data_IF_218378835647
#
_entry.id   IF_218378835647
#
_cell.length_a   1.000
_cell.length_b   1.000
_cell.length_c   1.000
_cell.angle_alpha   90.00
_cell.angle_beta   90.00
_cell.angle_gamma   90.00
#
_symmetry.space_group_name_H-M   'P 1'
#
loop_
_entity.id
_entity.type
_entity.pdbx_description
1 polymer ?
#
# COMPACT_ATOMS: atom_id res chain seq x y z
N UNK A 1 -1.33 7.59 15.02
CA UNK A 1 -0.35 7.61 14.34
C UNK A 1 -0.86 5.93 13.98
N UNK A 2 -1.45 5.74 12.22
CA UNK A 2 -1.71 4.82 11.82
C UNK A 2 -0.72 3.66 10.95
N UNK A 3 -0.75 2.19 11.61
CA UNK A 3 -0.18 1.34 10.45
C UNK A 3 -0.87 0.00 9.96
N UNK A 4 -0.33 -0.24 8.66
CA UNK A 4 -0.49 -1.44 8.11
C UNK A 4 0.13 -1.95 8.06
N UNK A 5 0.02 -3.74 8.16
CA UNK A 5 0.74 -4.60 7.59
C UNK A 5 0.63 -5.09 6.34
N UNK A 6 0.89 -4.62 5.11
CA UNK A 6 0.94 -4.40 3.90
C UNK A 6 1.28 -6.08 3.47
N UNK A 7 2.55 -6.81 4.20
CA UNK A 7 3.27 -8.34 3.72
C UNK A 7 3.08 -8.66 4.78
N UNK A 8 3.37 -9.71 5.36
CA UNK A 8 4.09 -10.53 6.36
C UNK A 8 5.33 -10.03 6.81
N UNK A 9 5.84 -9.39 7.97
CA UNK A 9 6.71 -8.70 7.97
C UNK A 9 6.90 -7.56 7.50
N UNK A 10 5.60 -6.78 6.95
CA UNK A 10 5.93 -5.60 6.50
C UNK A 10 5.11 -4.64 6.62
N UNK A 11 4.99 -3.37 7.81
CA UNK A 11 4.39 -2.67 8.29
C UNK A 11 4.75 -0.90 7.71
N UNK A 12 3.53 -0.74 7.41
CA UNK A 12 3.95 0.90 6.63
C UNK A 12 3.45 1.79 7.67
N UNK A 13 3.51 2.87 7.92
CA UNK A 13 3.24 4.16 8.50
C UNK A 13 1.95 4.80 7.52
N UNK A 14 0.62 4.74 7.80
CA UNK A 14 -0.15 4.97 6.84
C UNK A 14 -0.39 6.78 6.98
N UNK A 15 0.41 7.37 8.15
CA UNK A 15 0.02 9.07 7.73
C UNK A 15 1.46 9.58 7.30
N UNK A 16 1.86 8.92 6.23
CA UNK A 16 3.22 9.46 5.57
C UNK A 16 2.80 8.59 3.92
N UNK A 17 1.75 7.87 3.51
CA UNK A 17 1.50 7.68 2.51
C UNK A 17 0.94 8.85 1.54
N UNK A 18 1.52 9.13 0.55
CA UNK A 18 1.00 9.63 -0.88
C UNK A 18 0.42 9.47 -1.49
N UNK A 19 0.97 8.24 -2.10
CA UNK A 19 0.13 7.93 -3.01
C UNK A 19 0.36 6.38 -3.47
N UNK A 20 -0.36 5.63 -3.42
CA UNK A 20 -0.43 4.16 -3.62
C UNK A 20 -1.00 3.44 -4.97
N UNK A 21 -0.19 2.33 -6.01
CA UNK A 21 -1.16 2.24 -6.53
C UNK A 21 -0.75 0.51 -7.11
N UNK A 22 -1.56 -0.19 -7.72
CA UNK A 22 -1.31 -1.79 -7.66
C UNK A 22 -1.46 -1.78 -9.11
N UNK A 23 -0.06 -2.52 -9.89
CA UNK A 23 -0.18 -2.77 -11.10
C UNK A 23 -0.11 -4.51 -10.96
N UNK A 24 -0.70 -5.39 -11.83
CA UNK A 24 -0.51 -6.70 -11.42
C UNK A 24 -0.22 -7.10 -10.50
N UNK A 25 0.97 -8.21 -9.91
CA UNK A 25 1.17 -8.55 -9.04
C UNK A 25 2.07 -7.67 -7.51
N UNK A 26 1.95 -6.52 -8.14
CA UNK A 26 3.09 -5.72 -7.25
C UNK A 26 2.16 -4.65 -7.09
N UNK A 27 2.80 -3.66 -5.88
CA UNK A 27 2.17 -2.37 -4.99
C UNK A 27 3.28 -1.70 -4.84
N UNK A 28 2.67 -0.26 -5.65
CA UNK A 28 3.57 0.77 -5.50
C UNK A 28 3.42 1.85 -4.31
N UNK A 29 4.14 2.44 -3.27
CA UNK A 29 3.61 2.86 -2.63
C UNK A 29 4.75 4.01 -2.62
N UNK A 30 4.63 5.34 -2.82
CA UNK A 30 5.19 6.82 -2.29
C UNK A 30 4.45 7.38 -1.15
N UNK A 31 5.60 7.73 -0.24
CA UNK A 31 5.92 8.36 1.28
C UNK A 31 6.25 9.69 0.60
N UNK A 32 5.78 10.43 2.05
CA UNK A 32 6.11 12.15 2.19
C UNK A 32 7.19 12.04 3.21
N UNK A 33 7.77 11.36 3.88
CA UNK A 33 8.51 11.41 5.09
C UNK A 33 9.99 11.68 4.84
N UNK A 34 10.02 13.18 4.36
CA UNK A 34 11.63 13.68 4.41
C UNK A 34 11.79 13.65 2.83
N UNK A 35 12.51 12.73 2.24
CA UNK A 35 12.64 12.76 0.86
C UNK A 35 11.64 11.76 0.76
N UNK A 36 11.36 12.39 -1.34
CA UNK A 36 10.70 11.67 -1.55
C UNK A 36 10.74 10.31 -1.78
N UNK A 37 9.79 9.52 -1.16
CA UNK A 37 10.82 7.59 -0.90
C UNK A 37 9.83 6.84 -1.76
N UNK A 38 9.93 5.75 -2.51
CA UNK A 38 8.54 4.77 -2.93
C UNK A 38 8.84 3.30 -2.63
N UNK A 39 8.11 2.55 -2.35
CA UNK A 39 8.57 1.67 -2.29
C UNK A 39 7.90 0.49 -3.08
N UNK A 40 8.32 -0.50 -3.08
CA UNK A 40 7.45 -1.32 -4.20
C UNK A 40 7.37 -2.81 -3.45
N UNK A 41 6.32 -3.93 -3.19
CA UNK A 41 6.21 -4.49 -2.77
C UNK A 41 5.17 -5.66 -3.67
N UNK A 42 6.33 -6.61 -4.11
CA UNK A 42 6.06 -7.91 -4.78
C UNK A 42 4.82 -9.00 -4.09
N UNK A 43 3.73 -9.33 -4.65
CA UNK A 43 3.33 -10.86 -4.41
C UNK A 43 3.33 -11.42 -5.25
N UNK A 44 2.76 -12.70 -4.74
CA UNK A 44 2.64 -13.97 -5.32
C UNK A 44 1.97 -13.87 -6.97
N UNK A 45 0.90 -13.33 -6.13
CA UNK A 45 -0.08 -13.48 -7.73
C UNK A 45 -1.19 -12.28 -7.72
N UNK A 46 -1.50 -11.57 -8.70
CA UNK A 46 -2.27 -10.70 -8.39
C UNK A 46 -3.25 -10.32 -7.80
N UNK A 47 -4.01 -11.11 -7.89
CA UNK A 47 -5.30 -11.48 -6.56
C UNK A 47 -4.37 -11.24 -5.42
N UNK A 48 -3.53 -11.26 -4.67
CA UNK A 48 -2.96 -11.01 -3.24
C UNK A 48 -2.56 -9.66 -3.58
N UNK A 49 -2.05 -9.38 -4.47
CA UNK A 49 -1.70 -8.12 -4.74
C UNK A 49 -2.91 -6.96 -3.90
N UNK A 50 -4.05 -7.27 -5.08
CA UNK A 50 -5.16 -6.88 -5.57
C UNK A 50 -6.36 -6.15 -3.68
N UNK A 51 -5.94 -7.38 -2.74
CA UNK A 51 -6.48 -7.86 -1.76
C UNK A 51 -5.77 -6.82 -0.77
N UNK A 52 -4.79 -6.85 -0.94
CA UNK A 52 -3.86 -5.76 0.19
C UNK A 52 -3.79 -4.44 0.26
N UNK A 53 -4.06 -4.08 -1.74
CA UNK A 53 -4.54 -2.94 -1.90
C UNK A 53 -5.96 -2.40 -0.88
N UNK A 54 -7.05 -3.25 -1.47
CA UNK A 54 -8.32 -3.47 -1.05
C UNK A 54 -8.13 -3.08 0.10
N UNK A 55 -7.32 -3.58 1.40
CA UNK A 55 -6.88 -3.62 2.47
C UNK A 55 -6.54 -2.08 3.26
N UNK A 56 -5.17 -1.74 2.08
CA UNK A 56 -4.76 -0.87 2.45
C UNK A 56 -5.89 0.38 2.13
N UNK A 57 -6.49 0.60 0.87
CA UNK A 57 -7.65 1.39 0.52
C UNK A 57 -8.42 1.62 2.39
N UNK A 58 -8.96 0.56 2.45
CA UNK A 58 -9.75 0.71 3.89
C UNK A 58 -9.23 1.31 5.00
N UNK A 59 -7.66 0.98 5.47
CA UNK A 59 -7.04 1.47 6.38
C UNK A 59 -7.02 3.14 5.80
N UNK A 60 -7.39 3.15 5.25
CA UNK A 60 -7.02 4.70 4.72
C UNK A 60 -8.37 5.61 4.69
N UNK A 61 -9.30 4.53 4.84
CA UNK A 61 -10.38 5.58 4.80
C UNK A 61 -10.87 6.06 3.22
N UNK A 62 -10.48 5.20 2.43
CA UNK A 62 -10.70 5.75 0.73
C UNK A 62 -11.82 4.63 0.49
N UNK A 63 -12.40 4.83 -0.53
CA UNK A 63 -13.46 4.63 -1.24
C UNK A 63 -12.92 3.96 -2.46
N UNK A 64 -12.75 2.61 -2.69
CA UNK A 64 -12.64 1.96 -4.21
C UNK A 64 -13.81 1.96 -4.51
N UNK A 65 -13.29 3.20 -5.84
CA UNK A 65 -14.48 2.85 -7.15
C UNK A 65 -14.15 1.94 -7.86
N UNK A 66 -14.87 1.21 -8.29
CA UNK A 66 -14.32 -0.20 -9.22
C UNK A 66 -15.38 -0.25 -10.49
#
# INVERSE_FOLDING_TARGET
MKFYEIKEDRIINLDTVRTAQVVSNEIYISFTCGDTRSDRFIFGNDQAAADAFDGLCDALGLEVEK
#
